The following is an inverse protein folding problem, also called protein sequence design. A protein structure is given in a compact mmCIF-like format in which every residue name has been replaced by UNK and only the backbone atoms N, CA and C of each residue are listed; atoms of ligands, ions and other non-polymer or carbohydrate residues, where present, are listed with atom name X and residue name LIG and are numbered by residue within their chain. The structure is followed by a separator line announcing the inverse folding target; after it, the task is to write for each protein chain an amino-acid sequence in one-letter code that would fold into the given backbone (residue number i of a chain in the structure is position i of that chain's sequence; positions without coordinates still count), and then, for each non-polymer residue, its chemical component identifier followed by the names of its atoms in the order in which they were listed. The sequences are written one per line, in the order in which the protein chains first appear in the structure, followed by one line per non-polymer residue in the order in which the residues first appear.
data_IF_479496133852
#
_entry.id   IF_479496133852
#
_cell.length_a   1.000
_cell.length_b   1.000
_cell.length_c   1.000
_cell.angle_alpha   90.00
_cell.angle_beta   90.00
_cell.angle_gamma   90.00
#
_symmetry.space_group_name_H-M   'P 1'
#
loop_
_entity.id
_entity.type
_entity.pdbx_description
1 polymer ?
#
# COMPACT_ATOMS: atom_id res chain seq x y z
N UNK A 1 7.72 -6.66 -10.37
CA UNK A 1 7.03 -5.41 -9.15
C UNK A 1 6.08 -6.57 -8.25
N UNK A 2 5.37 -6.93 -8.54
CA UNK A 2 4.45 -8.16 -7.24
C UNK A 2 5.15 -8.84 -6.74
N UNK A 3 5.54 -9.40 -7.40
CA UNK A 3 6.73 -10.56 -6.96
C UNK A 3 7.55 -10.04 -5.65
N UNK A 4 8.40 -8.98 -5.79
CA UNK A 4 9.53 -7.95 -4.72
C UNK A 4 8.19 -7.81 -4.05
N UNK A 5 7.53 -7.35 -3.77
CA UNK A 5 6.48 -6.88 -2.72
C UNK A 5 6.46 -8.12 -1.93
N UNK A 6 5.61 -9.19 -2.50
CA UNK A 6 5.07 -10.08 -1.90
C UNK A 6 6.35 -10.85 -1.36
N UNK A 7 7.62 -11.05 -1.44
CA UNK A 7 8.98 -11.36 -0.59
C UNK A 7 8.83 -10.75 0.95
N UNK A 8 8.40 -8.98 0.66
CA UNK A 8 8.18 -8.78 2.32
C UNK A 8 6.72 -9.40 2.93
N UNK A 9 6.93 -9.73 4.19
CA UNK A 9 6.24 -9.61 4.93
C UNK A 9 4.98 -8.78 5.57
N UNK A 10 5.30 -7.96 5.38
CA UNK A 10 4.60 -6.89 5.88
C UNK A 10 3.65 -6.42 4.97
N UNK A 11 4.01 -6.08 3.40
CA UNK A 11 3.06 -6.40 2.43
C UNK A 11 2.35 -7.40 2.12
N UNK A 12 3.00 -8.63 1.68
CA UNK A 12 2.35 -9.68 2.06
C UNK A 12 0.58 -10.17 2.54
N UNK A 13 0.87 -9.68 4.09
CA UNK A 13 0.12 -9.43 5.01
C UNK A 13 -1.57 -8.27 4.14
N UNK A 14 -1.32 -7.15 3.51
CA UNK A 14 -1.72 -6.51 2.84
C UNK A 14 -2.79 -6.89 1.37
N UNK A 15 -4.06 -6.92 1.06
CA UNK A 15 -4.74 -7.00 -0.25
C UNK A 15 -3.61 -6.32 -1.20
N UNK A 16 -2.88 -6.72 -2.49
CA UNK A 16 -2.33 -6.27 -3.41
C UNK A 16 -3.32 -6.14 -4.89
N UNK A 17 -3.71 -5.12 -5.34
CA UNK A 17 -4.05 -4.69 -6.24
C UNK A 17 -3.50 -4.09 -7.37
N UNK A 18 -3.60 -4.32 -8.78
CA UNK A 18 -2.72 -3.94 -9.69
C UNK A 18 -3.76 -3.02 -10.55
N UNK A 19 -3.14 -2.00 -11.52
CA UNK A 19 -4.06 -1.33 -12.51
C UNK A 19 -3.64 -0.42 -13.06
N UNK A 20 -3.67 0.33 -13.91
CA UNK A 20 -2.78 1.34 -14.42
C UNK A 20 -1.54 1.25 -14.40
N UNK A 21 -0.32 0.20 -14.98
CA UNK A 21 0.68 0.16 -14.29
C UNK A 21 1.11 0.32 -13.09
N UNK A 22 0.21 0.62 -11.89
CA UNK A 22 0.51 0.45 -10.38
C UNK A 22 -0.13 -0.10 -9.53
N UNK A 23 0.93 -0.96 -8.53
CA UNK A 23 0.94 -1.58 -7.86
C UNK A 23 0.36 -0.98 -6.56
N UNK A 24 -1.05 -1.12 -5.85
CA UNK A 24 -1.59 -0.88 -4.94
C UNK A 24 -1.62 -2.00 -3.41
N UNK A 25 -1.83 -1.46 -2.33
CA UNK A 25 -1.55 -1.97 -1.01
C UNK A 25 -3.05 -1.52 -0.69
N UNK A 26 -3.84 -2.23 -0.53
CA UNK A 26 -5.29 -2.29 0.29
C UNK A 26 -4.93 -2.86 1.88
N UNK A 27 -5.35 -1.93 3.11
CA UNK A 27 -5.49 -2.80 4.33
C UNK A 27 -6.75 -3.25 4.83
N UNK A 28 -7.90 -3.76 3.69
CA UNK A 28 -9.41 -3.98 3.49
C UNK A 28 -9.14 -5.17 2.37
N UNK A 29 -10.45 -5.86 2.12
CA UNK A 29 -10.08 -6.69 1.01
C UNK A 29 -11.37 -6.95 0.36
N UNK A 30 -12.47 -5.91 0.69
CA UNK A 30 -13.90 -5.24 -0.11
C UNK A 30 -13.70 -4.28 -0.94
N UNK A 31 -14.57 -4.75 -1.32
CA UNK A 31 -14.93 -3.18 -2.06
C UNK A 31 -14.60 -1.55 -1.13
N UNK A 32 -13.94 -0.63 -2.38
CA UNK A 32 -13.27 0.38 -1.84
C UNK A 32 -12.48 0.09 -1.21
N UNK A 33 -11.01 0.13 -1.50
CA UNK A 33 -9.66 0.05 -1.08
C UNK A 33 -9.22 1.31 -0.20
N UNK A 34 -8.38 0.80 1.22
CA UNK A 34 -7.54 1.99 1.70
C UNK A 34 -6.75 2.74 1.16
N UNK A 35 -7.16 3.97 1.00
CA UNK A 35 -6.19 4.74 0.52
C UNK A 35 -5.22 5.90 1.37
N UNK A 36 -4.61 4.84 1.94
CA UNK A 36 -3.62 5.28 3.36
C UNK A 36 -2.29 4.31 3.36
N UNK A 37 -2.02 3.79 2.03
CA UNK A 37 -0.90 3.40 2.10
C UNK A 37 -0.25 3.58 0.58
N UNK A 38 0.93 4.00 0.75
CA UNK A 38 1.39 4.50 -0.69
C UNK A 38 1.97 3.44 -1.92
N UNK A 39 1.38 3.44 -3.21
CA UNK A 39 1.90 2.60 -4.15
C UNK A 39 3.47 2.74 -5.54
N UNK A 40 3.34 2.10 -5.81
CA UNK A 40 4.07 1.49 -6.67
C UNK A 40 4.04 1.67 -8.46
N UNK A 41 4.12 2.93 -9.14
CA UNK A 41 3.72 2.62 -10.56
C UNK A 41 5.73 2.42 -11.20
N UNK A 42 5.18 2.24 -12.55
CA UNK A 42 6.26 2.28 -13.78
C UNK A 42 6.44 3.56 -14.50
N UNK A 43 7.77 3.73 -14.38
CA UNK A 43 7.25 4.78 -15.66
C UNK A 43 8.06 4.42 -16.91
N UNK A 44 7.66 4.75 -18.25
CA UNK A 44 8.28 4.64 -19.69
C UNK A 44 9.53 3.94 -19.73
N UNK A 45 10.34 4.49 -18.74
CA UNK A 45 11.94 4.25 -19.12
C UNK A 45 12.53 3.20 -18.31
N UNK A 46 11.36 2.70 -17.87
CA UNK A 46 11.85 1.39 -16.66
C UNK A 46 11.97 1.79 -14.80
N UNK A 47 12.08 2.58 -14.71
CA UNK A 47 11.92 3.16 -13.79
C UNK A 47 10.76 3.01 -12.45
N UNK A 48 10.44 2.84 -11.35
CA UNK A 48 9.81 3.31 -10.43
C UNK A 48 9.40 4.28 -10.07
N UNK A 49 8.24 5.25 -9.46
CA UNK A 49 7.87 5.88 -9.09
C UNK A 49 7.20 5.77 -7.78
N UNK A 50 7.10 5.76 -6.31
CA UNK A 50 6.57 5.87 -5.35
C UNK A 50 5.75 7.48 -5.21
N UNK A 51 4.17 6.76 -4.88
CA UNK A 51 3.27 8.10 -4.74
C UNK A 51 2.15 7.18 -3.78
N UNK A 52 1.34 8.37 -3.62
CA UNK A 52 0.65 8.32 -2.16
C UNK A 52 0.54 8.78 -1.12
N UNK A 53 -0.58 8.49 -0.01
CA UNK A 53 -1.16 7.49 0.03
C UNK A 53 -2.46 7.50 -1.19
N UNK A 54 -2.90 8.67 -1.72
CA UNK A 54 -4.32 9.19 -2.79
C UNK A 54 -3.43 9.34 -4.16
N UNK A 55 -3.68 9.50 -5.31
CA UNK A 55 -3.51 9.82 -6.75
C UNK A 55 -3.20 10.96 -6.48
N UNK A 56 -3.55 12.05 -6.29
CA UNK A 56 -3.92 13.39 -6.06
C UNK A 56 -2.23 13.53 -4.81
N UNK A 57 -1.75 12.83 -4.35
CA UNK A 57 -0.60 13.04 -3.63
C UNK A 57 0.85 13.61 -4.63
N UNK A 58 1.46 14.53 -3.45
CA UNK A 58 2.83 14.35 -4.27
C UNK A 58 3.33 13.24 -4.75
N UNK A 59 4.40 13.13 -5.51
CA UNK A 59 5.64 11.85 -5.98
C UNK A 59 6.46 11.89 -4.61
N UNK A 60 6.45 10.83 -4.16
CA UNK A 60 7.25 10.80 -2.56
C UNK A 60 9.39 10.09 -3.17
N UNK A 61 9.25 9.57 -4.20
CA UNK A 61 10.09 9.45 -4.88
C UNK A 61 10.56 8.54 -6.35
N UNK A 62 11.99 8.72 -6.79
CA UNK A 62 11.64 7.70 -8.29
C UNK A 62 13.23 7.02 -8.14
N UNK A 63 12.89 5.54 -8.20
CA UNK A 63 14.25 4.88 -8.06
C UNK A 63 14.18 3.76 -9.06
N UNK A 64 15.29 3.71 -9.67
CA UNK A 64 15.92 2.60 -10.55
C UNK A 64 15.88 0.78 -10.29
N UNK A 65 15.58 1.09 -8.49
CA UNK A 65 15.60 -0.30 -7.67
C UNK A 65 14.11 -0.82 -7.14
N UNK A 66 13.71 -2.08 -7.47
CA UNK A 66 12.43 -2.15 -7.21
C UNK A 66 12.16 -2.34 -5.77
N UNK A 67 13.42 -2.79 -4.90
CA UNK A 67 13.62 -3.18 -3.73
C UNK A 67 13.20 -1.70 -3.08
N UNK A 68 13.99 -0.90 -3.72
CA UNK A 68 14.00 0.59 -2.51
C UNK A 68 12.92 1.35 -2.58
N UNK A 69 11.87 0.94 -4.04
CA UNK A 69 10.75 0.88 -4.09
C UNK A 69 9.72 0.67 -3.10
N UNK A 70 9.64 -1.13 -2.76
CA UNK A 70 9.00 -1.32 -1.46
C UNK A 70 9.96 -1.11 -0.66
N UNK A 71 10.94 -0.69 0.09
CA UNK A 71 11.26 -0.23 1.41
C UNK A 71 10.67 1.03 1.72
N UNK A 72 10.08 2.08 0.61
CA UNK A 72 9.51 3.43 0.42
C UNK A 72 8.25 3.14 1.29
N UNK A 73 7.57 2.43 0.78
CA UNK A 73 6.42 2.08 0.69
C UNK A 73 6.32 1.31 2.26
N UNK A 74 6.85 0.15 2.85
CA UNK A 74 7.33 0.14 4.20
C UNK A 74 7.31 0.53 5.14
N UNK A 75 8.16 1.28 5.15
CA UNK A 75 8.58 2.97 5.86
C UNK A 75 7.70 3.55 6.27
N UNK A 76 6.53 3.71 5.15
CA UNK A 76 5.65 4.87 5.52
C UNK A 76 3.79 4.29 5.42
N UNK A 77 4.41 2.96 5.83
CA UNK A 77 3.21 2.10 6.68
C UNK A 77 2.31 2.86 7.84
N UNK A 78 0.44 2.67 8.12
CA UNK A 78 0.67 3.37 8.70
C UNK A 78 1.04 2.44 10.13
N UNK A 79 0.52 3.00 11.35
CA UNK A 79 1.43 2.57 12.60
C UNK A 79 0.45 1.71 13.13
N UNK A 80 0.89 -0.02 13.31
CA UNK A 80 0.05 -0.74 13.73
C UNK A 80 -0.54 -1.51 12.52
N UNK A 81 0.17 -1.46 11.26
CA UNK A 81 -0.53 -1.89 9.83
C UNK A 81 0.05 -3.69 10.37
N UNK A 82 -1.29 -4.61 10.10
CA UNK A 82 -1.28 -5.89 10.23
C UNK A 82 -1.77 -6.13 9.42
N UNK A 83 -2.65 -8.02 9.35
CA UNK A 83 -3.18 -8.73 8.25
C UNK A 83 -4.25 -7.57 7.87
N UNK A 84 -4.71 -7.58 6.45
CA UNK A 84 -5.69 -7.01 5.73
C UNK A 84 -6.98 -7.36 6.39
N UNK A 85 -7.95 -6.33 6.64
CA UNK A 85 -8.99 -6.66 7.41
C UNK A 85 -10.04 -7.17 6.36
N UNK A 86 -10.44 -8.46 6.88
CA UNK A 86 -12.06 -9.06 5.78
C UNK A 86 -13.18 -8.31 6.02
N UNK A 87 -13.26 -7.31 5.28
CA UNK A 87 -14.08 -6.30 5.66
C UNK A 87 -14.37 -5.00 4.76
N UNK A 88 -14.69 -3.81 4.72
CA UNK A 88 -14.92 -2.59 3.99
C UNK A 88 -14.04 -1.43 4.75
N UNK A 89 -13.57 -0.78 3.57
CA UNK A 89 -12.65 0.98 4.84
C UNK A 89 -13.67 1.19 5.75
N UNK A 90 -14.45 1.42 5.76
CA UNK A 90 -15.61 2.09 6.59
C UNK A 90 -15.68 0.94 7.85
N UNK A 91 -15.97 -0.72 7.92
CA UNK A 91 -15.62 -1.01 8.93
C UNK A 91 -14.24 -1.71 9.45
N UNK A 92 -13.19 -1.68 8.92
CA UNK A 92 -12.08 -1.50 9.62
C UNK A 92 -11.51 -0.10 10.41
N UNK A 93 -12.41 1.05 10.36
CA UNK A 93 -12.32 2.51 10.59
C UNK A 93 -12.93 2.22 11.65
N UNK A 94 -14.14 1.38 11.72
CA UNK A 94 -14.97 1.22 12.97
C UNK A 94 -14.13 0.52 14.36
N UNK A 95 -13.43 -0.82 13.61
CA UNK A 95 -13.03 -1.70 14.48
C UNK A 95 -12.00 -0.51 14.80
N UNK A 96 -10.90 -0.03 14.18
CA UNK A 96 -9.86 0.67 14.69
C UNK A 96 -10.09 1.77 15.95
N UNK A 97 -11.45 2.33 16.06
CA UNK A 97 -11.78 3.22 17.17
C UNK A 97 -12.18 2.32 18.70
N UNK A 98 -12.87 1.39 18.11
CA UNK A 98 -13.31 0.57 19.11
C UNK A 98 -12.04 -0.51 19.83
N UNK A 99 -10.74 -0.55 19.12
CA UNK A 99 -9.71 -1.18 19.89
C UNK A 99 -9.39 0.49 20.67
N UNK A 100 -9.12 1.47 20.18
CA UNK A 100 -8.18 2.89 20.48
C UNK A 100 -9.39 2.95 21.69
N UNK A 101 -10.11 2.88 22.26
CA UNK A 101 -11.24 3.17 23.40
C UNK A 101 -10.92 1.98 24.36
N UNK A 102 -9.99 1.29 23.98
CA UNK A 102 -9.96 0.79 25.41
C UNK A 102 -8.67 0.13 25.62
#
# INVERSE_FOLDING_TARGET
MVRVAGAEPQLRQLYPWTGMWELHFSRCTESRPTWDVPYIGTLGDGRYYVEGPSRNSPRIAETDSPQTAVAMVIERLPVGCGPAFAGSAEELAAYERERDLK
#
